data_IF_090601868187
#
_entry.id   IF_090601868187
#
_cell.length_a   1.000
_cell.length_b   1.000
_cell.length_c   1.000
_cell.angle_alpha   90.00
_cell.angle_beta   90.00
_cell.angle_gamma   90.00
#
_symmetry.space_group_name_H-M   'P 1'
#
loop_
_entity.id
_entity.type
_entity.pdbx_description
1 polymer ?
#
# COMPACT_ATOMS: atom_id res chain seq x y z
N UNK A 1 3.74 7.92 7.24
CA UNK A 1 4.13 6.42 7.72
C UNK A 1 3.48 5.52 7.02
N UNK A 2 2.10 5.41 7.52
CA UNK A 2 1.25 4.14 6.86
C UNK A 2 0.85 4.20 5.38
N UNK A 3 0.87 5.04 5.00
CA UNK A 3 0.93 5.05 3.21
C UNK A 3 2.48 4.04 2.42
N UNK A 4 3.69 5.14 3.49
CA UNK A 4 4.70 4.82 2.89
C UNK A 4 5.34 2.84 3.44
N UNK A 5 4.60 2.40 4.30
CA UNK A 5 4.82 1.34 4.43
C UNK A 5 3.73 0.00 3.98
N UNK A 6 2.77 0.75 3.66
CA UNK A 6 1.54 0.01 3.06
C UNK A 6 1.26 -0.08 1.55
N UNK A 7 1.91 0.87 1.01
CA UNK A 7 1.63 1.03 -0.35
C UNK A 7 2.23 -0.12 -1.48
N UNK A 8 1.50 -0.63 -2.31
CA UNK A 8 1.76 -1.69 -2.95
C UNK A 8 1.30 -3.12 -2.47
N UNK A 9 0.81 -3.24 -1.24
CA UNK A 9 -0.21 -4.31 -0.79
C UNK A 9 -1.40 -4.92 -2.39
N UNK A 10 -0.93 -5.70 -2.93
CA UNK A 10 -1.81 -5.75 -4.31
C UNK A 10 -3.38 -6.82 -3.50
N UNK A 11 -4.00 -6.82 -4.49
CA UNK A 11 -5.36 -7.70 -4.29
C UNK A 11 -5.25 -8.64 -5.24
N UNK A 12 -5.01 -9.65 -5.06
CA UNK A 12 -5.36 -10.67 -5.79
C UNK A 12 -6.74 -11.53 -5.90
N UNK A 13 -7.69 -11.52 -5.13
CA UNK A 13 -8.86 -11.98 -4.73
C UNK A 13 -8.55 -12.33 -3.08
N UNK A 14 -10.15 -12.62 -2.82
CA UNK A 14 -10.53 -13.26 -1.79
C UNK A 14 -10.29 -14.80 -1.35
N UNK A 15 -9.29 -14.51 -0.09
CA UNK A 15 -8.49 -15.86 -0.29
C UNK A 15 -8.20 -15.42 1.00
N UNK A 16 -7.47 -16.60 1.73
CA UNK A 16 -6.73 -16.37 3.32
C UNK A 16 -5.71 -15.55 3.50
N UNK A 17 -4.95 -15.54 2.25
CA UNK A 17 -3.74 -14.48 2.36
C UNK A 17 -4.44 -12.82 2.35
N UNK A 18 -5.77 -12.66 2.47
CA UNK A 18 -6.29 -11.44 2.93
C UNK A 18 -6.39 -11.44 4.03
N UNK A 19 -6.86 -12.34 4.77
CA UNK A 19 -6.48 -12.81 6.40
C UNK A 19 -4.90 -12.24 6.88
N UNK A 20 -3.86 -12.55 6.30
CA UNK A 20 -2.94 -12.21 6.35
C UNK A 20 -1.93 -10.65 6.02
N UNK A 21 -2.98 -10.29 5.39
CA UNK A 21 -2.81 -9.01 4.80
C UNK A 21 -3.11 -8.16 5.62
N UNK A 22 -4.46 -7.88 5.95
CA UNK A 22 -5.28 -7.76 7.19
C UNK A 22 -4.37 -7.42 8.12
N UNK A 23 -4.13 -8.69 9.14
CA UNK A 23 -3.00 -8.45 9.89
C UNK A 23 -1.72 -7.60 10.19
N UNK A 24 -0.98 -7.91 9.22
CA UNK A 24 0.13 -7.21 8.48
C UNK A 24 -0.77 -5.43 8.48
N UNK A 25 -1.14 -5.26 8.33
CA UNK A 25 -1.61 -3.67 7.80
C UNK A 25 -2.35 -3.30 9.52
N UNK A 26 -2.79 -4.11 10.69
CA UNK A 26 -3.08 -3.48 12.16
C UNK A 26 -1.86 -3.62 12.55
N UNK A 27 -1.13 -4.30 12.35
CA UNK A 27 0.54 -3.91 12.57
C UNK A 27 0.96 -2.79 12.37
N UNK A 28 1.25 -2.95 11.36
CA UNK A 28 1.79 -1.64 10.67
C UNK A 28 1.22 -0.23 11.35
N UNK A 29 -0.17 -0.35 11.29
CA UNK A 29 -1.47 1.13 12.05
C UNK A 29 -0.82 1.34 13.46
N UNK A 30 -0.43 0.39 14.04
CA UNK A 30 0.15 0.37 15.49
C UNK A 30 1.85 0.73 15.59
N UNK A 31 2.28 -0.05 14.90
CA UNK A 31 3.99 0.56 14.89
C UNK A 31 3.62 2.01 14.18
N UNK A 32 2.76 2.71 12.78
CA UNK A 32 2.80 3.86 12.68
C UNK A 32 2.39 4.85 13.60
N UNK A 33 1.66 4.72 14.40
CA UNK A 33 1.14 5.40 15.56
C UNK A 33 2.09 5.34 16.59
N UNK A 34 2.59 4.76 17.07
CA UNK A 34 4.07 4.67 18.03
C UNK A 34 5.08 5.62 17.24
N UNK A 35 5.62 5.33 16.14
CA UNK A 35 6.75 5.85 15.71
C UNK A 35 6.48 8.01 15.20
N UNK A 36 4.88 8.08 15.16
CA UNK A 36 4.34 9.29 14.83
C UNK A 36 4.38 10.03 16.33
N UNK A 37 4.02 9.36 17.53
CA UNK A 37 4.10 9.64 18.90
C UNK A 37 5.61 9.90 19.23
N UNK A 38 6.62 9.56 18.69
CA UNK A 38 7.85 9.61 18.99
C UNK A 38 8.54 10.52 18.60
N UNK A 39 7.84 11.34 17.04
CA UNK A 39 8.33 12.30 16.55
C UNK A 39 8.96 11.76 15.29
N UNK A 40 8.96 10.50 15.41
CA UNK A 40 9.57 9.78 13.54
C UNK A 40 8.61 9.53 12.63
N UNK A 41 9.20 10.06 11.06
CA UNK A 41 8.54 10.46 10.78
C UNK A 41 9.20 9.60 9.34
N UNK A 42 8.77 10.04 7.30
CA UNK A 42 8.91 9.48 6.81
C UNK A 42 9.23 10.56 6.25
N UNK A 43 10.81 10.55 5.52
CA UNK A 43 10.49 11.97 4.72
C UNK A 43 9.60 12.46 3.03
N UNK A 44 9.42 13.56 3.00
CA UNK A 44 8.59 13.76 1.91
C UNK A 44 9.65 13.64 0.99
N UNK A 45 10.92 13.45 0.96
CA UNK A 45 11.17 12.73 -0.16
C UNK A 45 11.77 11.66 -0.62
N UNK A 46 11.01 10.39 0.04
CA UNK A 46 10.56 9.62 0.06
C UNK A 46 9.65 8.93 -1.06
N UNK A 47 10.24 8.58 -2.47
CA UNK A 47 9.07 7.63 -2.95
C UNK A 47 7.50 8.10 -3.55
N UNK A 48 6.36 8.20 -3.04
CA UNK A 48 5.18 8.89 -3.39
C UNK A 48 4.66 10.05 -2.42
N UNK A 49 5.62 9.87 -1.17
CA UNK A 49 5.42 10.78 -0.09
C UNK A 49 5.59 12.23 -0.21
N UNK A 50 4.35 13.06 0.08
CA UNK A 50 4.90 14.71 0.27
C UNK A 50 4.16 14.87 1.33
N UNK A 51 5.28 16.50 1.91
CA UNK A 51 4.79 17.34 3.18
C UNK A 51 3.25 17.32 3.57
N UNK A 52 2.52 17.23 2.31
CA UNK A 52 0.90 17.09 2.32
C UNK A 52 0.39 16.47 2.38
N UNK A 53 -0.56 15.62 3.13
CA UNK A 53 -1.55 14.57 2.93
C UNK A 53 -2.08 14.27 2.01
N UNK A 54 -2.81 15.38 1.25
CA UNK A 54 -3.84 15.31 0.26
C UNK A 54 -2.79 15.03 -0.86
N UNK A 55 -1.61 15.76 -1.05
CA UNK A 55 -0.49 15.65 -1.91
C UNK A 55 -0.33 13.76 -2.03
N UNK A 56 0.13 13.31 -0.70
CA UNK A 56 0.37 12.04 -0.92
C UNK A 56 -0.70 10.77 -1.51
N UNK A 57 -2.11 11.18 -1.11
CA UNK A 57 -3.30 10.82 -1.29
C UNK A 57 -3.47 10.91 -3.04
N UNK A 58 -3.04 12.13 -3.79
CA UNK A 58 -3.27 11.66 -4.49
C UNK A 58 -2.01 11.50 -5.91
N UNK A 59 -0.65 11.20 -5.38
CA UNK A 59 0.33 10.14 -5.49
C UNK A 59 -0.23 8.90 -5.77
N UNK A 60 -1.02 8.39 -4.50
CA UNK A 60 -1.49 7.03 -4.09
C UNK A 60 -2.28 6.70 -5.51
N UNK A 61 -3.68 7.52 -5.24
CA UNK A 61 -4.42 7.28 -6.57
C UNK A 61 -3.66 6.82 -7.18
N UNK A 62 -3.22 8.33 -8.18
CA UNK A 62 -2.30 7.80 -9.51
C UNK A 62 -1.54 6.48 -9.42
N UNK A 63 -0.75 5.83 -8.45
CA UNK A 63 -0.36 4.36 -8.59
C UNK A 63 -1.55 3.45 -8.61
N UNK A 64 -2.52 3.54 -7.45
CA UNK A 64 -3.58 2.70 -7.41
C UNK A 64 -4.76 2.76 -9.07
N UNK A 65 -4.71 3.79 -9.84
CA UNK A 65 -5.37 3.97 -10.78
C UNK A 65 -4.27 3.60 -12.33
N UNK A 66 -3.80 4.39 -12.28
CA UNK A 66 -2.77 4.06 -13.62
C UNK A 66 -1.65 2.86 -13.48
N UNK A 67 -0.99 2.48 -12.14
CA UNK A 67 -0.41 1.36 -12.57
C UNK A 67 -0.61 0.37 -11.83
N UNK A 68 -2.04 0.11 -11.28
CA UNK A 68 -2.43 -1.05 -10.79
C UNK A 68 -3.63 -1.38 -11.82
N UNK A 69 -3.66 -0.46 -12.92
CA UNK A 69 -4.79 -1.04 -14.05
C UNK A 69 -3.66 -2.08 -15.28
N UNK A 70 -2.29 -1.92 -15.40
CA UNK A 70 -1.33 -2.80 -15.87
C UNK A 70 -0.99 -4.53 -14.82
N UNK A 71 -1.54 -3.91 -13.57
CA UNK A 71 -1.01 -4.84 -12.89
C UNK A 71 -2.38 -5.48 -12.44
N UNK A 72 -3.84 -5.54 -12.45
CA UNK A 72 -4.59 -6.08 -12.67
C UNK A 72 -4.16 -7.26 -13.70
N UNK A 73 -4.64 -7.06 -15.12
CA UNK A 73 -4.17 -7.65 -16.05
C UNK A 73 -3.15 -8.45 -15.64
N UNK A 74 -2.04 -8.04 -15.46
CA UNK A 74 -1.14 -9.00 -15.49
C UNK A 74 -1.28 -10.07 -14.23
N UNK A 75 -2.00 -9.98 -12.97
CA UNK A 75 -2.61 -10.81 -12.07
C UNK A 75 -3.21 -11.93 -12.46
N UNK A 76 -4.14 -11.37 -13.51
CA UNK A 76 -5.31 -12.30 -14.32
C UNK A 76 -5.38 -12.96 -14.98
N UNK A 77 -4.04 -12.42 -15.67
CA UNK A 77 -3.25 -13.68 -16.82
C UNK A 77 -2.58 -14.98 -15.57
N UNK A 78 -2.01 -14.17 -15.11
CA UNK A 78 -1.23 -15.54 -13.77
C UNK A 78 -2.12 -16.32 -13.52
N UNK A 79 -3.47 -16.50 -12.72
CA UNK A 79 -4.54 -16.85 -12.29
C UNK A 79 -5.35 -17.52 -13.14
N UNK A 80 -5.69 -17.27 -14.22
CA UNK A 80 -5.82 -18.40 -15.65
C UNK A 80 -4.84 -19.36 -16.03
N UNK A 81 -3.78 -18.80 -16.07
CA UNK A 81 -2.54 -19.67 -16.52
C UNK A 81 -1.72 -20.77 -15.72
N UNK A 82 -2.78 -20.33 -14.37
CA UNK A 82 -2.27 -21.33 -12.89
C UNK A 82 -3.03 -22.69 -13.06
N UNK A 83 -2.23 -23.94 -13.63
CA UNK A 83 -2.55 -25.11 -13.48
C UNK A 83 -2.86 -25.83 -12.64
#
# INVERSE_FOLDING_TARGET
>A
MLVANLTGIVCDGAKPSCALKLATSASAAVQSALLAVSGIEVSKHDGIIEDDVEKTIINLAKVGTLGMSVTDDVILNIMINKC
#
